data_IF_250144598973
#
_entry.id   IF_250144598973
#
_cell.length_a   1.000
_cell.length_b   1.000
_cell.length_c   1.000
_cell.angle_alpha   90.00
_cell.angle_beta   90.00
_cell.angle_gamma   90.00
#
_symmetry.space_group_name_H-M   'P 1'
#
loop_
_entity.id
_entity.type
_entity.pdbx_description
1 polymer ?
#
# COMPACT_ATOMS: atom_id res chain seq x y z
N UNK A 1 9.10 -9.35 20.47
CA UNK A 1 8.56 -9.02 19.96
C UNK A 1 8.76 -8.84 18.52
N UNK A 2 8.29 -9.97 17.48
CA UNK A 2 8.86 -10.15 16.17
C UNK A 2 7.27 -9.74 15.10
N UNK A 3 7.48 -8.95 14.39
CA UNK A 3 6.20 -8.87 13.15
C UNK A 3 6.93 -9.06 12.00
N UNK A 4 6.09 -10.46 11.38
CA UNK A 4 6.85 -10.85 10.41
C UNK A 4 5.81 -9.24 9.31
N UNK A 5 6.41 -9.04 7.75
CA UNK A 5 5.57 -8.87 6.89
C UNK A 5 6.07 -8.91 5.22
N UNK A 6 5.73 -8.88 4.27
CA UNK A 6 6.43 -9.88 2.70
C UNK A 6 6.01 -8.04 2.08
N UNK A 7 5.81 -7.05 2.81
CA UNK A 7 5.69 -5.44 1.92
C UNK A 7 7.13 -4.95 2.35
N UNK A 8 8.37 -5.32 1.56
CA UNK A 8 9.69 -4.94 1.75
C UNK A 8 9.62 -3.47 1.31
N UNK A 9 8.75 -3.23 0.86
CA UNK A 9 8.97 -1.38 0.52
C UNK A 9 8.43 -1.05 1.80
N UNK A 10 7.26 -1.25 2.53
CA UNK A 10 6.85 -0.66 4.00
C UNK A 10 7.71 -0.93 4.98
N UNK A 11 8.97 -2.23 4.81
CA UNK A 11 10.08 -2.25 6.05
C UNK A 11 10.90 -1.08 5.59
N UNK A 12 11.84 -1.27 4.60
CA UNK A 12 12.36 -0.54 4.14
C UNK A 12 12.10 1.13 4.73
N UNK A 13 11.04 1.53 4.24
CA UNK A 13 10.12 2.75 4.86
C UNK A 13 10.12 3.10 6.33
N UNK A 14 9.84 2.75 6.94
CA UNK A 14 10.01 2.08 8.54
C UNK A 14 11.42 2.12 9.21
N UNK A 15 12.64 1.71 8.45
CA UNK A 15 14.24 1.39 8.91
C UNK A 15 14.76 2.86 8.36
N UNK A 16 13.72 3.75 7.19
CA UNK A 16 14.72 4.84 6.77
C UNK A 16 13.39 5.80 6.52
N UNK A 17 12.98 6.66 7.45
CA UNK A 17 11.91 7.52 7.47
C UNK A 17 12.10 8.61 6.91
N UNK A 18 12.72 8.63 5.50
CA UNK A 18 13.01 9.86 4.80
C UNK A 18 11.99 10.18 3.35
N UNK A 19 11.23 11.36 4.22
CA UNK A 19 10.18 12.35 2.66
C UNK A 19 9.37 11.14 1.72
N UNK A 20 8.82 10.55 2.16
CA UNK A 20 7.68 9.05 1.56
C UNK A 20 6.83 9.94 1.65
N UNK A 21 5.37 8.95 0.36
CA UNK A 21 4.01 9.25 0.54
C UNK A 21 3.83 8.37 1.43
N UNK A 22 2.60 8.87 1.96
CA UNK A 22 2.10 8.66 3.85
C UNK A 22 3.19 8.31 5.26
N UNK A 23 3.90 9.49 4.60
CA UNK A 23 4.40 9.63 6.21
C UNK A 23 4.22 10.08 7.64
N UNK A 24 2.98 10.29 7.39
CA UNK A 24 2.34 10.59 8.84
C UNK A 24 1.69 8.95 9.89
N UNK A 25 1.81 7.65 8.68
CA UNK A 25 1.76 6.28 8.70
C UNK A 25 3.14 5.72 9.79
N UNK A 26 4.10 5.77 8.75
CA UNK A 26 5.73 5.94 8.89
C UNK A 26 6.48 6.61 10.56
N UNK A 27 5.93 7.58 10.52
CA UNK A 27 6.18 8.72 11.46
C UNK A 27 5.84 7.85 12.74
N UNK A 28 4.46 7.62 12.56
CA UNK A 28 3.57 6.87 14.06
C UNK A 28 4.25 5.66 14.22
N UNK A 29 4.68 4.80 12.91
CA UNK A 29 4.93 3.46 13.61
C UNK A 29 6.13 3.35 13.92
N UNK A 30 7.25 4.20 13.72
CA UNK A 30 8.55 4.85 13.71
C UNK A 30 8.71 5.28 15.43
N UNK A 31 7.80 5.97 16.01
CA UNK A 31 7.63 6.31 17.23
C UNK A 31 6.87 5.55 18.29
N UNK A 32 5.88 4.53 17.75
CA UNK A 32 5.62 3.36 18.28
C UNK A 32 6.80 2.54 18.87
N UNK A 33 7.34 2.26 17.76
CA UNK A 33 8.53 1.58 17.74
C UNK A 33 9.12 2.23 19.10
N UNK A 34 10.05 3.41 19.12
CA UNK A 34 10.96 4.16 19.67
C UNK A 34 10.16 4.04 20.96
N UNK A 35 8.77 4.05 21.39
CA UNK A 35 8.16 4.38 22.64
C UNK A 35 8.21 3.03 23.81
N UNK A 36 7.98 1.96 22.56
CA UNK A 36 8.20 0.62 23.71
C UNK A 36 9.31 0.31 23.30
N UNK A 37 10.12 0.67 22.82
CA UNK A 37 11.64 0.09 23.02
C UNK A 37 12.15 0.99 23.96
N UNK A 38 12.06 2.00 24.39
CA UNK A 38 12.11 3.12 25.71
C UNK A 38 11.53 2.39 27.40
N UNK A 39 10.39 1.33 26.88
CA UNK A 39 9.78 0.36 28.32
C UNK A 39 10.65 -0.64 27.95
N UNK A 40 11.70 -1.17 27.95
CA UNK A 40 12.18 -2.19 27.54
C UNK A 40 11.88 -3.53 26.67
N UNK A 41 10.44 -3.15 25.83
CA UNK A 41 9.82 -4.04 24.60
C UNK A 41 10.68 -4.05 23.44
N UNK A 42 11.54 -4.61 23.03
CA UNK A 42 12.15 -4.68 21.79
C UNK A 42 10.96 -5.18 20.78
N UNK A 43 10.92 -4.40 19.58
CA UNK A 43 10.26 -4.77 18.51
C UNK A 43 11.01 -5.68 17.19
N UNK A 44 10.64 -6.48 16.33
CA UNK A 44 11.69 -6.82 15.76
C UNK A 44 10.89 -6.62 14.43
N UNK A 45 11.30 -5.93 13.17
CA UNK A 45 10.76 -6.20 11.97
C UNK A 45 11.19 -7.35 11.20
N UNK A 46 10.94 -8.28 10.29
CA UNK A 46 11.34 -9.33 9.11
C UNK A 46 10.45 -9.68 8.00
N UNK A 47 11.45 -9.38 7.65
CA UNK A 47 10.83 -10.15 6.04
C UNK A 47 10.27 -11.16 5.62
N UNK A 48 9.57 -11.58 4.85
CA UNK A 48 8.99 -12.71 4.46
C UNK A 48 8.74 -12.89 3.02
N UNK A 49 8.74 -14.13 2.43
CA UNK A 49 8.50 -14.11 1.12
C UNK A 49 6.57 -14.20 0.76
N UNK A 50 6.18 -13.43 0.10
CA UNK A 50 4.81 -13.21 0.00
C UNK A 50 4.60 -14.82 -0.76
N UNK A 51 3.38 -15.42 -0.82
CA UNK A 51 2.49 -16.61 -1.55
C UNK A 51 3.90 -17.74 -1.74
N UNK A 52 4.28 -17.83 -0.67
CA UNK A 52 5.70 -18.64 -0.45
C UNK A 52 5.03 -20.37 0.47
N UNK A 53 3.87 -20.43 0.58
CA UNK A 53 3.08 -21.28 1.53
C UNK A 53 3.23 -20.86 2.93
N UNK A 54 3.50 -20.11 3.28
CA UNK A 54 3.53 -19.21 4.85
C UNK A 54 2.41 -19.40 5.43
N UNK A 55 1.58 -19.97 6.26
CA UNK A 55 0.82 -20.10 6.40
C UNK A 55 -0.38 -18.94 7.29
N UNK A 56 0.54 -18.33 8.10
CA UNK A 56 0.87 -16.92 9.02
C UNK A 56 0.58 -15.96 8.12
N UNK A 57 1.39 -15.73 6.88
CA UNK A 57 1.11 -14.64 5.83
C UNK A 57 -0.01 -14.87 5.28
N UNK A 58 -0.04 -16.29 4.74
CA UNK A 58 -1.93 -16.43 3.70
C UNK A 58 -2.95 -15.82 4.91
N UNK A 59 -2.80 -16.61 5.78
CA UNK A 59 -3.90 -15.94 6.64
C UNK A 59 -4.29 -14.41 6.67
N UNK A 60 -3.41 -13.60 6.85
CA UNK A 60 -3.14 -12.22 7.28
C UNK A 60 -3.46 -11.34 5.89
N UNK A 61 -3.00 -12.16 4.63
CA UNK A 61 -3.67 -11.82 3.03
C UNK A 61 -4.97 -11.63 3.67
N UNK A 62 -5.13 -13.18 3.46
CA UNK A 62 -6.76 -13.17 3.20
C UNK A 62 -7.38 -12.43 4.00
N UNK A 63 -7.23 -12.07 5.51
CA UNK A 63 -8.15 -11.31 6.30
C UNK A 63 -8.18 -9.88 6.02
N UNK A 64 -7.08 -9.02 5.25
CA UNK A 64 -6.66 -8.16 4.64
C UNK A 64 -7.78 -7.79 3.44
N UNK A 65 -7.66 -8.93 2.75
CA UNK A 65 -8.53 -9.00 1.61
C UNK A 65 -10.07 -9.01 2.44
N UNK A 66 -10.41 -9.72 2.97
CA UNK A 66 -12.05 -9.47 3.43
C UNK A 66 -12.17 -8.16 3.52
N UNK A 67 -11.26 -7.80 4.50
CA UNK A 67 -11.79 -6.31 5.24
C UNK A 67 -11.32 -5.20 4.21
N UNK A 68 -11.04 -5.43 3.35
CA UNK A 68 -11.34 -4.42 1.68
C UNK A 68 -12.24 -4.41 0.92
N UNK A 69 -13.43 -5.63 1.26
CA UNK A 69 -14.47 -6.01 0.50
C UNK A 69 -15.56 -4.70 0.78
N UNK A 70 -16.31 -4.51 -0.73
CA UNK A 70 -17.34 -3.08 -0.66
C UNK A 70 -18.55 -3.50 0.32
N UNK A 71 -18.36 -2.27 0.79
CA UNK A 71 -19.46 -2.58 2.29
C UNK A 71 -18.75 -2.24 3.62
N UNK A 72 -17.23 -2.82 3.71
CA UNK A 72 -16.78 -2.98 5.06
C UNK A 72 -16.44 -1.41 5.45
N UNK A 73 -16.68 -0.99 6.53
CA UNK A 73 -16.14 -0.20 7.65
C UNK A 73 -14.84 0.32 7.38
N UNK A 74 -14.25 1.87 7.08
CA UNK A 74 -13.38 1.94 7.09
C UNK A 74 -12.85 2.59 8.79
N UNK A 75 -12.19 1.89 9.60
CA UNK A 75 -11.53 1.67 10.75
C UNK A 75 -10.77 3.95 10.85
N UNK A 76 -11.67 4.34 11.74
CA UNK A 76 -11.74 6.22 11.69
C UNK A 76 -10.18 5.61 12.79
N UNK A 77 -8.61 6.21 12.47
CA UNK A 77 -7.66 6.46 13.05
C UNK A 77 -7.92 7.75 13.60
N UNK A 78 -7.90 7.54 14.92
CA UNK A 78 -7.68 8.91 16.09
C UNK A 78 -6.72 9.91 15.45
N UNK A 79 -5.33 9.08 15.36
CA UNK A 79 -4.46 9.80 15.79
C UNK A 79 -4.07 10.44 13.99
N UNK A 80 -4.85 9.77 12.74
CA UNK A 80 -4.62 10.18 11.67
C UNK A 80 -6.21 11.07 11.22
N UNK A 81 -6.10 12.84 11.10
CA UNK A 81 -6.94 13.31 10.21
C UNK A 81 -6.58 13.51 8.43
N UNK A 82 -5.78 12.68 7.74
CA UNK A 82 -5.21 12.88 6.39
C UNK A 82 -6.19 12.05 5.71
N UNK A 83 -6.33 12.35 4.37
CA UNK A 83 -7.32 11.59 3.54
C UNK A 83 -6.55 10.97 3.13
N UNK A 84 -6.83 9.88 2.46
CA UNK A 84 -5.43 8.74 1.61
C UNK A 84 -5.94 9.22 0.40
N UNK A 85 -4.64 9.41 -0.10
CA UNK A 85 -4.57 9.72 -1.65
C UNK A 85 -3.85 8.41 -1.90
N UNK A 86 -5.27 7.46 -2.70
CA UNK A 86 -4.94 6.16 -3.18
C UNK A 86 -4.62 6.81 -4.78
N UNK A 87 -3.68 6.49 -4.86
CA UNK A 87 -2.82 6.21 -6.62
C UNK A 87 -4.30 5.35 -7.71
N UNK A 88 -4.45 3.73 -6.67
CA UNK A 88 -5.54 2.89 -7.27
C UNK A 88 -6.82 3.02 -7.15
N UNK A 89 -7.19 4.94 -6.45
CA UNK A 89 -8.89 5.17 -6.78
C UNK A 89 -8.77 6.54 -7.56
N UNK A 90 -7.86 6.34 -8.11
CA UNK A 90 -7.36 7.46 -9.87
C UNK A 90 -7.55 6.39 -10.66
N UNK A 91 -7.04 5.01 -10.64
CA UNK A 91 -6.51 4.41 -11.51
C UNK A 91 -7.95 3.73 -11.98
N UNK A 92 -8.83 2.92 -11.13
CA UNK A 92 -9.79 2.14 -10.63
C UNK A 92 -10.89 3.71 -11.59
N UNK A 93 -11.05 4.64 -11.17
CA UNK A 93 -12.27 5.87 -11.25
C UNK A 93 -11.64 5.36 -13.31
N UNK A 94 -10.52 5.69 -13.72
CA UNK A 94 -10.16 5.98 -15.40
C UNK A 94 -10.70 4.63 -15.75
N UNK A 95 -10.55 3.73 -15.33
CA UNK A 95 -10.80 2.43 -15.93
C UNK A 95 -12.46 2.25 -15.92
N UNK A 96 -13.02 2.59 -14.84
CA UNK A 96 -14.49 2.25 -15.03
C UNK A 96 -15.33 3.22 -15.79
N UNK A 97 -14.28 4.01 -16.49
CA UNK A 97 -14.83 5.08 -17.64
C UNK A 97 -14.81 4.47 -18.76
N UNK A 98 -13.61 3.36 -18.79
CA UNK A 98 -13.11 2.46 -20.25
C UNK A 98 -13.95 1.79 -20.85
N UNK A 99 -14.88 1.74 -21.58
CA UNK A 99 -15.61 0.45 -22.78
C UNK A 99 -15.47 -0.96 -22.71
N UNK A 100 -16.43 -1.73 -22.67
CA UNK A 100 -15.91 -2.89 -23.33
C UNK A 100 -14.93 -3.24 -24.12
N UNK A 101 -13.73 -3.66 -24.13
CA UNK A 101 -12.78 -4.12 -24.83
C UNK A 101 -13.06 -4.74 -26.41
N UNK A 102 -14.39 -5.09 -26.57
CA UNK A 102 -14.87 -5.80 -27.63
C UNK A 102 -15.03 -4.43 -28.89
N UNK A 103 -15.00 -3.44 -28.50
CA UNK A 103 -15.42 -2.17 -28.90
C UNK A 103 -14.13 -1.50 -29.78
N UNK A 104 -12.71 -1.94 -29.51
CA UNK A 104 -11.55 -1.30 -30.06
C UNK A 104 -10.55 -2.63 -30.66
N UNK A 105 -10.93 -1.91 -32.19
CA UNK A 105 -10.19 -2.66 -33.37
C UNK A 105 -8.87 -1.41 -33.59
N UNK A 106 -7.81 -1.66 -33.54
CA UNK A 106 -6.56 -0.65 -33.57
C UNK A 106 -6.15 0.46 -32.91
N UNK A 107 -4.59 0.12 -31.96
CA UNK A 107 -3.27 0.96 -31.73
C UNK A 107 -3.67 2.28 -30.75
N UNK A 108 -5.00 2.49 -30.62
CA UNK A 108 -5.20 3.45 -29.86
C UNK A 108 -5.19 4.25 -28.41
N UNK A 109 -5.25 2.43 -27.75
CA UNK A 109 -5.10 1.67 -26.23
C UNK A 109 -3.75 2.07 -25.71
N UNK A 110 -3.00 2.02 -26.56
CA UNK A 110 -1.56 2.30 -26.01
C UNK A 110 -1.16 3.78 -25.53
N UNK A 111 -1.91 4.58 -26.64
CA UNK A 111 -1.76 5.82 -27.03
C UNK A 111 -2.25 6.58 -25.39
N UNK A 112 -3.21 6.00 -25.62
CA UNK A 112 -4.20 6.42 -24.39
C UNK A 112 -3.47 6.30 -22.80
N UNK A 113 -3.53 5.32 -22.93
CA UNK A 113 -2.55 4.67 -21.59
C UNK A 113 -1.06 5.22 -21.42
N UNK A 114 -0.39 5.19 -22.09
CA UNK A 114 0.73 6.20 -22.70
C UNK A 114 0.69 7.63 -22.14
N UNK A 115 -0.56 8.60 -22.19
CA UNK A 115 -0.43 9.59 -22.31
C UNK A 115 -1.38 10.00 -20.76
N UNK A 116 -2.05 8.78 -19.89
CA UNK A 116 -2.57 8.51 -18.70
C UNK A 116 -1.09 8.27 -17.52
N UNK A 117 0.44 7.65 -17.85
CA UNK A 117 0.80 8.11 -17.18
C UNK A 117 1.67 9.77 -17.21
N UNK A 118 2.08 9.66 -15.66
CA UNK A 118 2.73 11.46 -16.19
C UNK A 118 4.16 10.82 -16.59
N UNK A 119 3.69 12.09 -18.07
CA UNK A 119 5.53 11.88 -18.39
C UNK A 119 6.65 13.00 -17.58
N UNK A 120 7.80 12.31 -17.76
CA UNK A 120 8.71 13.02 -18.04
C UNK A 120 9.87 12.10 -17.82
N UNK A 121 10.45 10.40 -18.87
CA UNK A 121 11.65 10.32 -18.64
C UNK A 121 12.26 10.98 -19.97
N UNK A 122 13.98 11.14 -20.20
CA UNK A 122 14.84 11.72 -20.70
C UNK A 122 14.23 13.11 -20.70
N UNK A 123 15.35 14.38 -20.08
CA UNK A 123 17.03 13.95 -19.96
C UNK A 123 16.43 15.10 -18.64
#
# INVERSE_FOLDING_TARGET
>A
VTIYSDNMSALQAVAKPRHQSGQAFIRHIARTIWNREGSGKYIRLAWIPSHAGVAGNEAADKLAATATSPGSRVATLPWFQGKFRSVVGRVNRAQQIARPISEWTTGRHLKMVDAALPGKHVR
#
